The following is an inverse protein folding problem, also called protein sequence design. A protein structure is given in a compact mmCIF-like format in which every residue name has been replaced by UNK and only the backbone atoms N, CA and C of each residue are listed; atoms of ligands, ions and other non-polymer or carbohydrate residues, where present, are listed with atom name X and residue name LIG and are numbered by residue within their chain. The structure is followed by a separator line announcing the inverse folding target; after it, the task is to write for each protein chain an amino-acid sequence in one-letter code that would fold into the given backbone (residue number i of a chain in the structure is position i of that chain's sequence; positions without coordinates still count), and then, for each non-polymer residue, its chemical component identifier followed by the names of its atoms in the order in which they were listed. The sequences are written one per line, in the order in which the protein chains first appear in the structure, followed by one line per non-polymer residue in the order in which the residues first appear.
data_IF_214117113912
#
_entry.id   IF_214117113912
#
_cell.length_a   1.000
_cell.length_b   1.000
_cell.length_c   1.000
_cell.angle_alpha   90.00
_cell.angle_beta   90.00
_cell.angle_gamma   90.00
#
_symmetry.space_group_name_H-M   'P 1'
#
loop_
_entity.id
_entity.type
_entity.pdbx_description
1 polymer ?
#
# COMPACT_ATOMS: atom_id res chain seq x y z
N UNK A 1 18.67 0.12 10.16
CA UNK A 1 17.38 -0.58 10.73
C UNK A 1 16.43 0.28 9.70
N UNK A 2 16.25 -0.59 8.36
CA UNK A 2 16.22 -0.21 6.86
C UNK A 2 14.74 -1.01 5.93
N UNK A 3 13.66 -0.95 6.98
CA UNK A 3 12.45 -1.73 6.70
C UNK A 3 11.13 -0.86 6.21
N UNK A 4 11.71 0.76 6.43
CA UNK A 4 10.63 1.47 5.76
C UNK A 4 10.84 1.11 4.21
N UNK A 5 9.56 0.48 3.80
CA UNK A 5 8.54 0.66 2.03
C UNK A 5 8.85 2.45 2.63
N UNK A 6 9.44 2.89 1.63
CA UNK A 6 9.82 4.15 1.93
C UNK A 6 8.06 4.81 1.26
N UNK A 7 6.93 4.98 2.62
CA UNK A 7 5.34 4.84 2.26
C UNK A 7 5.21 6.36 1.38
N UNK A 8 6.21 7.48 1.34
CA UNK A 8 6.52 8.55 0.67
C UNK A 8 6.56 8.31 -0.52
N UNK A 9 7.47 7.72 -1.45
CA UNK A 9 8.13 7.61 -2.44
C UNK A 9 7.54 5.94 -3.18
N UNK A 10 6.99 5.00 -2.35
CA UNK A 10 5.83 4.28 -3.14
C UNK A 10 4.88 4.38 -3.48
N UNK A 11 4.77 4.09 -4.75
CA UNK A 11 3.00 4.27 -5.36
C UNK A 11 2.19 3.00 -4.98
N UNK A 12 1.27 3.03 -4.88
CA UNK A 12 0.03 2.25 -5.08
C UNK A 12 -0.16 0.94 -6.25
N UNK A 13 0.24 1.78 -7.63
CA UNK A 13 0.56 1.06 -8.38
C UNK A 13 2.12 0.06 -8.31
N UNK A 14 2.65 0.97 -8.13
CA UNK A 14 4.04 0.10 -7.85
C UNK A 14 4.18 -0.88 -6.95
N UNK A 15 3.77 -0.63 -5.69
CA UNK A 15 3.73 -1.61 -5.09
C UNK A 15 2.58 -2.83 -5.64
N UNK A 16 1.26 -2.60 -6.16
CA UNK A 16 0.71 -3.66 -6.95
C UNK A 16 1.36 -4.32 -7.74
N UNK A 17 2.12 -3.81 -8.98
CA UNK A 17 2.96 -4.64 -9.69
C UNK A 17 4.41 -5.72 -9.56
N UNK A 18 4.42 -5.18 -8.08
CA UNK A 18 6.05 -5.58 -7.26
C UNK A 18 4.83 -7.19 -6.57
N UNK A 19 3.94 -6.92 -5.63
CA UNK A 19 3.10 -7.91 -5.10
C UNK A 19 1.46 -7.61 -5.22
N UNK A 20 1.25 -8.35 -6.39
CA UNK A 20 -0.24 -8.66 -6.72
C UNK A 20 -1.35 -8.73 -5.56
N UNK A 21 -1.04 -9.80 -4.99
CA UNK A 21 -1.22 -9.89 -3.52
C UNK A 21 -1.89 -9.13 -2.82
N UNK A 22 -1.07 -8.19 -3.16
CA UNK A 22 -1.75 -6.90 -1.80
C UNK A 22 -3.01 -6.18 -2.69
N UNK A 23 -3.53 -6.33 -3.67
CA UNK A 23 -4.98 -6.15 -3.83
C UNK A 23 -5.87 -6.47 -3.29
N UNK A 24 -5.45 -7.80 -2.41
CA UNK A 24 -6.66 -7.95 -1.96
C UNK A 24 -6.71 -7.00 -0.24
N UNK A 25 -5.65 -6.70 0.11
CA UNK A 25 -5.35 -5.53 1.11
C UNK A 25 -6.33 -4.03 1.04
N UNK A 26 -6.53 -3.40 0.16
CA UNK A 26 -6.73 -2.60 -0.37
C UNK A 26 -8.14 -2.57 -0.20
N UNK A 27 -8.63 -3.54 -1.15
CA UNK A 27 -10.06 -3.94 -1.41
C UNK A 27 -11.05 -4.19 -0.11
N UNK A 28 -9.97 -5.08 0.81
CA UNK A 28 -10.46 -5.20 2.32
C UNK A 28 -10.63 -3.79 3.29
N UNK A 29 -9.70 -2.92 2.89
CA UNK A 29 -9.57 -1.58 3.28
C UNK A 29 -10.47 -0.66 2.28
N UNK A 30 -11.35 -0.89 1.72
CA UNK A 30 -12.46 -0.24 1.14
C UNK A 30 -11.68 1.00 0.45
N UNK A 31 -10.53 0.99 0.40
CA UNK A 31 -9.76 2.13 -0.47
C UNK A 31 -10.28 1.70 -2.39
N UNK A 32 -10.64 2.72 -3.03
CA UNK A 32 -10.54 2.94 -4.07
C UNK A 32 -9.68 3.00 -4.88
N UNK A 33 -8.07 2.65 -3.93
CA UNK A 33 -6.58 2.69 -5.12
C UNK A 33 -6.59 1.60 -6.19
N UNK A 34 -7.40 0.32 -5.84
CA UNK A 34 -7.47 -0.45 -7.49
C UNK A 34 -8.24 -0.36 -8.40
N UNK A 35 -7.34 0.04 -9.11
CA UNK A 35 -7.92 0.14 -10.54
C UNK A 35 -8.10 1.73 -11.20
N UNK A 36 -7.56 2.25 -9.91
CA UNK A 36 -7.69 4.17 -9.92
C UNK A 36 -6.56 4.60 -11.26
N UNK A 37 -6.94 5.52 -11.94
CA UNK A 37 -5.96 6.21 -12.87
C UNK A 37 -4.69 6.86 -11.87
N UNK A 38 -5.29 7.26 -10.84
CA UNK A 38 -4.05 7.79 -9.92
C UNK A 38 -3.67 7.70 -9.16
N UNK A 39 -4.04 6.00 -9.14
CA UNK A 39 -2.71 4.82 -8.04
C UNK A 39 -1.81 5.01 -8.90
N UNK A 40 -1.14 5.53 -10.16
CA UNK A 40 0.53 5.70 -10.34
C UNK A 40 1.10 6.54 -9.97
N UNK A 41 0.77 7.43 -9.38
CA UNK A 41 1.03 8.57 -8.62
C UNK A 41 0.82 8.88 -6.96
N UNK A 42 -0.55 8.40 -6.82
CA UNK A 42 -0.78 8.34 -5.17
C UNK A 42 0.41 7.32 -4.46
N UNK A 43 0.62 7.50 -3.81
CA UNK A 43 1.66 7.10 -2.77
C UNK A 43 1.19 5.98 -1.50
N UNK A 44 1.36 5.36 -1.04
CA UNK A 44 1.09 4.78 0.35
C UNK A 44 0.56 6.09 1.46
N UNK A 45 1.29 6.76 1.60
CA UNK A 45 1.15 7.98 2.55
C UNK A 45 -0.12 8.64 1.99
N UNK A 46 -0.15 9.03 0.96
CA UNK A 46 -1.25 9.63 0.20
C UNK A 46 -2.70 8.99 0.51
N UNK A 47 -2.68 7.46 0.52
CA UNK A 47 -3.62 6.44 0.69
C UNK A 47 -3.69 6.61 1.86
N UNK A 48 -3.11 6.82 3.16
CA UNK A 48 -3.37 6.52 4.36
C UNK A 48 -4.17 7.92 4.93
N UNK A 49 -3.38 9.19 4.55
CA UNK A 49 -3.99 10.60 4.56
C UNK A 49 -5.31 10.32 4.13
N UNK A 50 -5.59 10.43 2.66
CA UNK A 50 -6.94 10.15 2.37
C UNK A 50 -8.36 9.91 2.84
N UNK A 51 -7.76 8.36 3.30
CA UNK A 51 -8.42 6.75 4.37
C UNK A 51 -8.70 7.46 6.05
N UNK A 52 -7.62 8.27 6.05
CA UNK A 52 -7.78 8.50 7.36
C UNK A 52 -7.38 7.38 8.39
N UNK A 53 -6.25 6.42 7.66
CA UNK A 53 -6.47 5.40 8.41
C UNK A 53 -4.51 5.64 9.33
N UNK A 54 -4.57 4.68 10.50
CA UNK A 54 -3.07 4.36 11.03
C UNK A 54 -2.08 3.94 10.24
N UNK A 55 -0.96 4.89 10.07
CA UNK A 55 0.17 4.34 9.68
C UNK A 55 0.62 3.65 10.18
N UNK A 56 1.14 3.11 11.39
CA UNK A 56 1.74 2.17 11.58
C UNK A 56 0.55 0.62 11.29
N UNK A 57 -0.23 0.77 11.51
CA UNK A 57 -1.50 -0.22 11.53
C UNK A 57 -1.32 -0.56 9.76
N UNK A 58 -1.86 0.00 9.23
CA UNK A 58 -1.26 0.26 7.57
C UNK A 58 -0.14 -0.70 7.15
N UNK A 59 0.93 0.02 7.57
CA UNK A 59 2.28 -0.96 7.11
C UNK A 59 2.33 -1.88 7.93
N UNK A 60 1.95 -2.37 8.89
CA UNK A 60 2.06 -3.62 9.71
C UNK A 60 0.92 -4.45 9.13
N UNK A 61 -0.24 -4.11 8.88
CA UNK A 61 -0.83 -5.15 7.72
C UNK A 61 -0.19 -5.26 6.68
N UNK A 62 -0.19 -4.33 5.69
CA UNK A 62 0.32 -4.49 4.15
C UNK A 62 1.63 -5.02 4.04
N UNK A 63 2.45 -5.41 5.28
CA UNK A 63 3.92 -6.12 5.71
C UNK A 63 3.46 -7.79 5.05
N UNK A 64 2.41 -7.70 6.00
CA UNK A 64 1.92 -9.32 5.59
C UNK A 64 1.65 -9.35 4.22
N UNK A 65 1.22 -8.90 3.25
CA UNK A 65 0.94 -9.11 1.87
C UNK A 65 2.11 -8.93 0.95
N UNK A 66 3.34 -8.00 1.60
CA UNK A 66 4.36 -7.91 0.47
C UNK A 66 6.06 -8.91 1.02
N UNK A 67 5.39 -9.15 2.46
CA UNK A 67 6.59 -10.51 2.88
C UNK A 67 6.69 -11.65 2.39
N UNK A 68 6.81 -12.09 1.14
CA UNK A 68 6.97 -13.51 0.90
C UNK A 68 8.17 -14.01 1.21
N UNK A 69 7.76 -14.82 2.34
CA UNK A 69 8.45 -15.66 3.28
C UNK A 69 9.35 -16.93 2.50
N UNK A 70 11.37 -16.20 2.53
CA UNK A 70 12.48 -16.96 1.51
C UNK A 70 12.19 -18.36 2.56
#
# INVERSE_FOLDING_TARGET
MNDDLAINETTVADLLKKAPEAVRFFINQQTACVGCYLAKFCTLKDVVNAYQLEEKTFLQELAKFTVKKS
#
